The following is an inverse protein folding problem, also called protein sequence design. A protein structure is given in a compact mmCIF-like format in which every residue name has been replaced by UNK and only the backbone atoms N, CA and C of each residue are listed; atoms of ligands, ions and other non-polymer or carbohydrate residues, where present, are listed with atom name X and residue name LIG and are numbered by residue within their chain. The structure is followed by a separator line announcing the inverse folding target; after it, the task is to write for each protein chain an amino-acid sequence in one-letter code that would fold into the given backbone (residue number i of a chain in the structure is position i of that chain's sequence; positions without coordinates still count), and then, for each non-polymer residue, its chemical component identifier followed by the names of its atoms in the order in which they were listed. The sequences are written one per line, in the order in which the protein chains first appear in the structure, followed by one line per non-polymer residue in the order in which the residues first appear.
data_IF_474044157933
#
_entry.id   IF_474044157933
#
_cell.length_a   1.000
_cell.length_b   1.000
_cell.length_c   1.000
_cell.angle_alpha   90.00
_cell.angle_beta   90.00
_cell.angle_gamma   90.00
#
_symmetry.space_group_name_H-M   'P 1'
#
loop_
_entity.id
_entity.type
_entity.pdbx_description
1 polymer ?
#
# COMPACT_ATOMS: atom_id res chain seq x y z
N UNK A 1 38.67 -7.21 38.29
CA UNK A 1 39.16 -7.38 37.10
C UNK A 1 37.42 -7.12 36.59
N UNK A 2 37.61 -5.99 35.65
CA UNK A 2 35.72 -4.88 35.53
C UNK A 2 35.65 -5.99 33.94
N UNK A 3 35.47 -6.97 33.83
CA UNK A 3 34.55 -6.98 32.43
C UNK A 3 33.88 -6.06 31.44
N UNK A 4 34.19 -5.17 30.64
CA UNK A 4 33.51 -4.28 30.14
C UNK A 4 32.38 -4.72 28.89
N UNK A 5 30.85 -4.99 28.93
CA UNK A 5 30.06 -5.46 28.16
C UNK A 5 30.31 -4.47 27.73
N UNK A 6 31.04 -4.77 26.02
CA UNK A 6 31.25 -4.59 24.98
C UNK A 6 29.60 -4.11 24.44
N UNK A 7 28.57 -3.10 24.61
CA UNK A 7 27.08 -2.79 23.65
C UNK A 7 27.51 -2.77 22.24
N UNK A 8 27.31 -4.23 21.95
CA UNK A 8 27.36 -4.74 20.28
C UNK A 8 26.30 -3.64 19.46
N UNK A 9 26.64 -2.70 19.06
CA UNK A 9 25.86 -1.82 18.33
C UNK A 9 25.30 -2.53 16.93
N UNK A 10 24.44 -2.96 16.92
CA UNK A 10 23.67 -3.52 16.11
C UNK A 10 23.90 -2.32 14.92
N UNK A 11 24.73 -3.40 13.95
CA UNK A 11 25.24 -2.05 12.79
C UNK A 11 24.09 -2.21 11.70
N UNK A 12 23.05 -1.69 11.37
CA UNK A 12 21.73 -1.40 10.36
C UNK A 12 22.86 -2.13 9.05
N UNK A 13 22.15 -3.59 8.68
CA UNK A 13 22.56 -3.59 7.44
C UNK A 13 22.89 -2.62 6.50
N UNK A 14 23.84 -2.75 5.31
CA UNK A 14 23.90 -1.62 4.53
C UNK A 14 22.81 -1.45 3.78
N UNK A 15 21.95 -2.05 3.48
CA UNK A 15 20.94 -2.71 2.37
C UNK A 15 19.54 -1.54 2.89
N UNK A 16 19.33 -1.73 4.36
CA UNK A 16 18.49 -0.97 4.66
C UNK A 16 18.71 0.35 4.82
N UNK A 17 20.26 1.18 4.93
CA UNK A 17 20.67 2.29 5.10
C UNK A 17 20.66 2.61 3.27
N UNK A 18 20.54 2.11 2.44
CA UNK A 18 20.16 2.29 0.80
C UNK A 18 18.98 2.13 0.49
N UNK A 19 18.25 1.31 1.28
CA UNK A 19 16.77 1.54 0.97
C UNK A 19 16.02 2.64 1.46
N UNK A 20 16.43 3.12 2.83
CA UNK A 20 15.82 4.52 3.53
C UNK A 20 16.66 5.48 2.77
N UNK A 21 17.77 5.90 2.41
CA UNK A 21 18.39 6.94 1.54
C UNK A 21 17.17 6.63 0.59
N UNK A 22 16.97 5.70 -0.33
CA UNK A 22 16.00 5.65 -1.68
C UNK A 22 14.37 6.09 -1.36
N UNK A 23 14.03 5.62 -0.41
CA UNK A 23 12.99 6.31 0.13
C UNK A 23 12.76 7.87 0.39
N UNK A 24 13.92 8.18 0.87
CA UNK A 24 13.66 9.34 0.89
C UNK A 24 13.80 10.17 -0.08
N UNK A 25 14.90 10.31 -1.29
CA UNK A 25 15.09 10.38 -2.59
C UNK A 25 13.88 10.52 -3.16
N UNK A 26 12.95 9.58 -3.24
CA UNK A 26 11.63 9.20 -3.67
C UNK A 26 10.63 10.19 -3.19
N UNK A 27 10.55 10.39 -2.01
CA UNK A 27 9.86 11.31 -1.41
C UNK A 27 9.83 12.58 -1.83
N UNK A 28 11.47 13.16 -1.74
CA UNK A 28 11.77 14.22 -2.08
C UNK A 28 11.29 15.03 -4.04
N UNK A 29 11.94 13.50 -4.66
CA UNK A 29 11.71 13.88 -6.03
C UNK A 29 9.53 13.81 -6.19
N UNK A 30 9.52 13.51 -5.54
CA UNK A 30 7.60 12.91 -5.60
C UNK A 30 7.52 14.81 -5.27
N UNK A 31 7.59 15.31 -4.15
CA UNK A 31 7.71 16.83 -4.06
C UNK A 31 8.28 17.71 -5.03
N UNK A 32 9.30 17.85 -5.56
CA UNK A 32 9.49 18.54 -7.02
C UNK A 32 8.64 18.29 -8.55
N UNK A 33 8.71 16.99 -8.33
CA UNK A 33 7.68 16.63 -9.07
C UNK A 33 6.06 17.11 -9.61
N UNK A 34 5.82 17.33 -8.09
CA UNK A 34 4.36 17.66 -7.82
C UNK A 34 4.36 19.39 -8.03
N UNK A 35 5.74 19.75 -7.39
CA UNK A 35 5.70 21.24 -7.47
C UNK A 35 5.77 21.97 -8.99
N UNK A 36 6.63 21.46 -9.96
CA UNK A 36 6.98 21.33 -11.30
C UNK A 36 5.55 21.12 -12.15
N UNK A 37 4.79 20.36 -12.04
CA UNK A 37 3.30 19.87 -12.46
C UNK A 37 2.74 21.50 -11.87
N UNK A 38 2.07 21.62 -10.68
CA UNK A 38 1.77 22.71 -10.23
C UNK A 38 2.01 23.74 -10.99
N UNK A 39 3.78 24.16 -11.35
CA UNK A 39 3.67 25.21 -11.56
C UNK A 39 3.61 25.36 -13.33
N UNK A 40 3.74 24.33 -13.87
CA UNK A 40 3.36 24.36 -15.78
C UNK A 40 2.22 24.15 -15.65
N UNK A 41 1.29 23.91 -15.01
CA UNK A 41 -0.33 23.53 -15.18
C UNK A 41 -1.18 24.45 -15.65
N UNK A 42 -1.25 24.77 -17.10
CA UNK A 42 -2.30 25.97 -17.77
C UNK A 42 -3.35 26.33 -17.00
N UNK A 43 -4.09 24.84 -16.43
CA UNK A 43 -5.53 25.02 -16.14
C UNK A 43 -5.40 25.35 -14.51
N UNK A 44 -5.80 26.19 -13.24
CA UNK A 44 -5.76 26.06 -11.58
C UNK A 44 -6.89 25.34 -11.28
N UNK A 45 -7.76 24.30 -11.92
CA UNK A 45 -8.63 23.99 -11.26
C UNK A 45 -8.71 23.24 -9.93
N UNK A 46 -9.93 23.13 -9.49
CA UNK A 46 -10.00 22.26 -8.28
C UNK A 46 -9.21 20.54 -7.88
N UNK A 47 -9.72 20.38 -8.77
CA UNK A 47 -9.22 18.84 -9.77
C UNK A 47 -7.85 18.17 -9.28
N UNK A 48 -6.96 19.50 -9.51
CA UNK A 48 -5.75 20.00 -9.42
C UNK A 48 -5.05 19.96 -7.63
N UNK A 49 -6.02 21.00 -7.39
CA UNK A 49 -5.20 20.77 -5.76
C UNK A 49 -5.75 19.37 -4.91
N UNK A 50 -6.88 19.17 -5.42
CA UNK A 50 -7.12 17.47 -4.53
C UNK A 50 -6.24 16.72 -4.89
N UNK A 51 -5.60 16.70 -6.43
CA UNK A 51 -4.65 15.81 -6.68
C UNK A 51 -3.12 15.95 -6.00
N UNK A 52 -2.73 17.41 -6.09
CA UNK A 52 -2.10 17.98 -5.37
C UNK A 52 -1.79 17.60 -3.66
N UNK A 53 -2.71 17.84 -3.11
CA UNK A 53 -2.93 17.61 -1.93
C UNK A 53 -2.76 15.81 -1.41
N UNK A 54 -3.17 15.27 -2.64
CA UNK A 54 -3.58 13.70 -2.68
C UNK A 54 -1.67 13.21 -2.67
N UNK A 55 -0.99 14.19 -3.83
CA UNK A 55 0.55 13.84 -3.49
C UNK A 55 0.89 14.22 -2.70
N UNK A 56 1.01 15.04 -1.59
CA UNK A 56 1.75 15.17 -0.70
C UNK A 56 1.60 14.38 0.48
N UNK A 57 -0.08 13.98 0.15
CA UNK A 57 -0.11 12.46 1.32
C UNK A 57 0.62 11.07 1.09
N UNK A 58 0.96 10.97 -0.45
CA UNK A 58 1.38 10.41 -0.74
C UNK A 58 3.12 10.14 0.07
N UNK A 59 3.71 11.57 -0.11
CA UNK A 59 5.00 12.09 0.56
C UNK A 59 5.00 11.48 2.11
N UNK A 60 4.02 11.94 2.36
CA UNK A 60 3.88 11.80 4.29
C UNK A 60 3.81 10.09 4.40
N UNK A 61 3.39 9.15 3.31
CA UNK A 61 2.91 7.63 3.11
C UNK A 61 4.38 7.49 2.94
N UNK A 62 5.51 7.89 2.28
CA UNK A 62 7.03 7.35 2.08
C UNK A 62 7.43 7.57 3.55
N UNK A 63 7.42 8.58 4.30
CA UNK A 63 8.29 8.99 5.51
C UNK A 63 7.23 7.74 6.45
N UNK A 64 6.00 7.49 6.67
CA UNK A 64 5.18 6.14 7.27
C UNK A 64 6.34 5.00 7.04
N UNK A 65 6.63 5.19 5.20
CA UNK A 65 7.35 3.78 5.09
C UNK A 65 8.80 3.42 5.41
N UNK A 66 9.13 5.00 6.06
CA UNK A 66 10.62 4.88 6.17
C UNK A 66 10.76 4.20 8.16
N UNK A 67 9.71 4.85 8.54
CA UNK A 67 9.80 4.74 10.21
C UNK A 67 9.54 3.28 10.02
N UNK A 68 8.69 2.89 8.93
CA UNK A 68 8.22 1.05 9.12
C UNK A 68 9.08 0.59 8.67
N UNK A 69 10.00 0.75 8.00
CA UNK A 69 11.52 0.08 7.89
C UNK A 69 12.67 0.20 8.80
N UNK A 70 12.74 1.71 9.51
CA UNK A 70 14.10 1.61 10.39
C UNK A 70 12.86 0.83 11.73
N UNK A 71 11.87 0.59 11.57
CA UNK A 71 11.60 -0.28 12.68
C UNK A 71 11.42 -1.92 12.73
N UNK A 72 11.88 -2.52 11.68
CA UNK A 72 12.00 -3.85 11.01
C UNK A 72 10.44 -4.55 11.01
N UNK A 73 9.46 -3.58 10.61
CA UNK A 73 8.43 -4.33 10.39
C UNK A 73 7.83 -5.10 9.18
N UNK A 74 7.30 -6.15 9.18
CA UNK A 74 6.67 -7.10 7.94
C UNK A 74 5.77 -6.26 7.15
N UNK A 75 5.00 -5.12 7.21
CA UNK A 75 3.87 -4.90 6.93
C UNK A 75 5.11 -3.86 5.72
N UNK A 76 5.79 -3.23 6.16
CA UNK A 76 6.82 -2.09 5.12
C UNK A 76 6.83 -2.90 4.10
N UNK A 77 6.95 -4.28 3.28
CA UNK A 77 7.00 -4.61 2.01
C UNK A 77 5.64 -4.43 1.10
N UNK A 78 4.34 -4.80 1.98
CA UNK A 78 2.96 -4.55 0.75
C UNK A 78 2.39 -3.01 1.23
N UNK A 79 2.98 -2.45 2.14
CA UNK A 79 2.85 -1.02 2.04
C UNK A 79 3.81 0.26 1.47
N UNK A 80 4.77 -0.53 0.84
CA UNK A 80 5.71 0.14 -0.15
C UNK A 80 5.06 -0.71 -1.42
N UNK A 81 5.24 -1.53 -1.61
CA UNK A 81 4.51 -1.68 -2.97
C UNK A 81 3.12 -1.19 -3.63
N UNK A 82 2.06 -0.51 -2.62
CA UNK A 82 1.07 0.11 -2.68
C UNK A 82 1.39 1.39 -3.06
N UNK A 83 2.07 1.79 -2.56
CA UNK A 83 2.65 3.19 -2.73
C UNK A 83 3.72 3.49 -3.69
N UNK A 84 4.27 2.57 -4.12
CA UNK A 84 5.11 2.72 -5.57
C UNK A 84 4.19 2.51 -6.75
N UNK A 85 3.18 1.65 -6.44
CA UNK A 85 2.59 1.70 -7.71
C UNK A 85 1.61 2.61 -7.87
N UNK A 86 0.72 3.13 -6.78
CA UNK A 86 -0.14 4.50 -6.77
C UNK A 86 1.00 5.50 -7.09
N UNK A 87 1.83 5.02 -6.86
CA UNK A 87 2.66 7.02 -7.52
C UNK A 87 3.18 6.70 -8.84
N UNK A 88 3.17 5.63 -9.59
CA UNK A 88 3.61 5.43 -10.59
C UNK A 88 2.32 5.87 -11.93
N UNK A 89 1.32 5.40 -11.06
CA UNK A 89 -0.04 5.93 -11.79
C UNK A 89 0.08 7.11 -11.87
N UNK A 90 -0.14 7.47 -10.71
CA UNK A 90 -0.83 9.09 -10.28
C UNK A 90 0.75 9.92 -11.04
N UNK A 91 2.02 9.84 -11.27
CA UNK A 91 3.20 10.61 -12.19
C UNK A 91 2.40 10.07 -13.76
N UNK A 92 2.06 9.27 -14.12
CA UNK A 92 1.34 9.23 -15.21
C UNK A 92 0.77 10.12 -16.28
N UNK A 93 0.05 10.92 -15.08
CA UNK A 93 -0.46 12.10 -16.21
C UNK A 93 0.58 13.21 -16.54
N UNK A 94 1.61 13.08 -16.08
CA UNK A 94 2.73 14.06 -17.12
C UNK A 94 3.64 13.61 -18.19
N UNK A 95 3.03 12.40 -18.48
CA UNK A 95 3.51 11.67 -19.68
C UNK A 95 1.99 11.74 -20.87
N UNK A 96 1.15 11.87 -20.04
CA UNK A 96 -0.25 11.80 -21.29
C UNK A 96 -0.30 13.58 -21.89
N UNK A 97 -0.03 13.43 -23.49
CA UNK A 97 0.23 14.74 -23.82
C UNK A 97 -1.82 15.01 -24.13
N UNK A 98 -1.85 16.59 -23.34
CA UNK A 98 -3.34 16.94 -23.40
C UNK A 98 -3.63 17.98 -24.94
N UNK A 99 -2.54 18.12 -25.54
CA UNK A 99 -2.57 18.73 -26.92
C UNK A 99 -0.76 18.43 -27.48
N UNK A 100 -0.07 17.89 -28.16
CA UNK A 100 0.81 18.50 -28.59
C UNK A 100 1.94 17.17 -28.13
N UNK A 101 2.96 17.38 -27.88
CA UNK A 101 4.20 16.86 -27.49
C UNK A 101 4.16 16.71 -25.84
N UNK A 102 4.33 15.93 -25.33
CA UNK A 102 4.35 15.70 -23.41
C UNK A 102 4.88 16.91 -23.34
N UNK A 103 5.93 17.47 -22.02
CA UNK A 103 6.54 18.67 -21.77
C UNK A 103 7.63 17.93 -21.27
N UNK A 104 8.66 17.75 -22.03
CA UNK A 104 10.03 16.87 -21.50
C UNK A 104 10.28 17.01 -20.14
N UNK A 105 10.01 18.01 -18.70
CA UNK A 105 10.80 17.97 -17.76
C UNK A 105 9.12 17.14 -17.01
N UNK A 106 7.83 16.61 -17.60
CA UNK A 106 7.15 15.96 -17.23
C UNK A 106 7.33 14.47 -16.98
N UNK A 107 8.03 13.62 -18.44
CA UNK A 107 8.43 12.68 -18.80
C UNK A 107 10.12 12.27 -18.34
N UNK A 108 11.16 13.22 -18.14
CA UNK A 108 11.76 12.78 -16.71
C UNK A 108 11.70 12.82 -15.29
N UNK A 109 10.17 13.73 -14.75
CA UNK A 109 9.42 13.29 -13.96
C UNK A 109 9.37 11.88 -13.59
N UNK A 110 8.25 11.28 -14.51
CA UNK A 110 7.47 10.07 -14.47
C UNK A 110 8.91 9.06 -15.16
N UNK A 111 10.15 8.93 -15.58
CA UNK A 111 10.72 8.12 -15.69
C UNK A 111 11.78 8.16 -14.31
N UNK A 112 12.32 8.96 -13.93
CA UNK A 112 13.31 8.90 -12.57
C UNK A 112 12.05 8.48 -11.63
N UNK A 113 10.92 8.61 -11.07
CA UNK A 113 10.15 8.07 -10.07
C UNK A 113 9.49 6.80 -10.69
N UNK A 114 9.57 6.29 -11.87
CA UNK A 114 9.14 4.89 -11.99
C UNK A 114 10.70 3.84 -11.67
N UNK A 115 11.98 4.52 -11.99
CA UNK A 115 12.69 3.88 -11.28
C UNK A 115 13.27 3.75 -10.12
N UNK A 116 12.77 5.00 -9.03
CA UNK A 116 13.03 4.71 -7.95
C UNK A 116 12.26 3.93 -7.41
N UNK A 117 10.82 4.05 -7.79
CA UNK A 117 9.69 3.44 -7.18
C UNK A 117 9.81 1.78 -7.53
N UNK A 118 10.54 1.31 -8.76
CA UNK A 118 11.10 -0.24 -8.89
C UNK A 118 12.13 -0.18 -8.39
N UNK A 119 13.38 0.52 -7.85
CA UNK A 119 14.14 0.34 -7.21
C UNK A 119 13.47 -0.14 -5.93
N UNK A 120 13.04 0.62 -5.24
CA UNK A 120 12.52 0.59 -4.11
C UNK A 120 12.04 -1.01 -3.96
N UNK A 121 11.21 -1.22 -4.97
CA UNK A 121 10.08 -2.53 -4.43
C UNK A 121 10.77 -3.65 -4.58
N UNK A 122 11.96 -3.38 -6.22
CA UNK A 122 12.80 -4.50 -6.26
C UNK A 122 13.94 -4.94 -4.97
N UNK A 123 14.31 -3.57 -4.49
CA UNK A 123 15.31 -3.90 -2.71
C UNK A 123 14.05 -4.36 -1.89
N UNK A 124 13.10 -4.09 -1.61
CA UNK A 124 11.81 -4.66 -0.71
C UNK A 124 11.68 -6.11 -0.41
N UNK A 125 11.77 -6.62 -1.75
CA UNK A 125 11.41 -7.92 -2.42
C UNK A 125 12.37 -9.15 -2.51
N UNK A 126 13.54 -8.64 -3.23
CA UNK A 126 14.72 -9.32 -3.90
C UNK A 126 16.22 -9.37 -2.84
N UNK A 127 15.94 -8.55 -1.96
CA UNK A 127 16.60 -9.08 -1.01
C UNK A 127 17.35 -9.25 0.54
N UNK A 128 18.07 -10.44 0.54
CA UNK A 128 17.83 -11.33 1.94
C UNK A 128 18.19 -10.91 2.99
N UNK A 129 18.84 -9.57 3.07
CA UNK A 129 18.78 -9.21 4.07
C UNK A 129 18.27 -7.87 4.54
N UNK A 130 17.50 -7.42 3.81
CA UNK A 130 16.35 -6.43 4.00
C UNK A 130 14.69 -8.02 4.74
N UNK A 131 14.67 -8.94 4.12
CA UNK A 131 14.12 -9.82 4.39
C UNK A 131 14.37 -10.00 5.83
N UNK A 132 15.69 -10.52 6.35
CA UNK A 132 15.81 -10.85 7.13
C UNK A 132 15.56 -10.02 8.85
N UNK A 133 16.06 -8.24 8.13
CA UNK A 133 15.73 -7.46 8.86
C UNK A 133 14.19 -6.72 9.05
N UNK A 134 13.29 -7.24 8.30
CA UNK A 134 12.22 -6.93 8.52
C UNK A 134 10.77 -8.30 9.61
N UNK A 135 11.53 -8.80 9.64
CA UNK A 135 11.63 -10.16 10.66
C UNK A 135 12.27 -10.15 11.94
N UNK A 136 13.45 -8.88 12.10
CA UNK A 136 13.52 -8.63 13.79
C UNK A 136 13.00 -7.87 14.77
N UNK A 137 12.69 -8.32 16.04
CA UNK A 137 11.35 -8.68 16.79
C UNK A 137 12.19 -6.70 17.06
N UNK A 138 10.94 -5.50 17.90
CA UNK A 138 11.23 -4.88 18.11
C UNK A 138 12.34 -5.27 20.03
N UNK A 139 13.68 -5.12 20.35
CA UNK A 139 13.90 -4.90 21.75
C UNK A 139 12.83 -4.34 22.12
N UNK A 140 12.83 -5.02 23.29
CA UNK A 140 12.06 -4.84 24.68
C UNK A 140 13.63 -5.23 25.70
N UNK A 141 12.71 -3.95 26.79
CA UNK A 141 12.96 -3.98 28.18
C UNK A 141 13.09 -5.63 29.11
N UNK A 142 13.53 -5.98 29.04
CA UNK A 142 13.27 -7.46 29.42
C UNK A 142 13.97 -7.70 30.74
N UNK A 143 13.26 -7.51 31.98
CA UNK A 143 13.70 -7.54 33.57
C UNK A 143 13.83 -8.72 33.51
N UNK A 144 14.87 -9.59 33.82
CA UNK A 144 15.25 -11.09 34.72
C UNK A 144 16.11 -10.98 35.95
N UNK A 145 16.03 -11.76 36.44
CA UNK A 145 16.29 -12.07 37.92
C UNK A 145 18.15 -11.73 37.95
N UNK A 146 18.71 -11.61 36.93
CA UNK A 146 20.07 -10.96 36.53
C UNK A 146 20.14 -9.36 36.30
N UNK A 147 18.72 -8.74 36.33
CA UNK A 147 19.07 -7.62 36.11
C UNK A 147 18.07 -6.66 35.10
N UNK A 148 18.08 -5.17 34.20
CA UNK A 148 17.44 -4.72 33.23
C UNK A 148 17.86 -5.01 32.47
N UNK A 149 17.75 -5.86 30.95
CA UNK A 149 18.42 -5.91 29.94
C UNK A 149 17.61 -5.47 28.47
N UNK A 150 17.81 -5.33 27.39
CA UNK A 150 17.44 -5.15 26.39
C UNK A 150 18.30 -6.21 25.66
N UNK A 151 16.83 -7.11 25.48
CA UNK A 151 17.10 -8.24 24.44
C UNK A 151 15.71 -8.47 23.19
N UNK A 152 15.71 -8.85 22.25
CA UNK A 152 14.79 -9.36 20.96
C UNK A 152 13.96 -10.31 22.00
N UNK A 153 12.93 -9.92 22.04
CA UNK A 153 11.84 -10.87 22.47
C UNK A 153 10.92 -11.46 21.72
N UNK A 154 10.75 -12.78 21.61
CA UNK A 154 10.13 -13.76 20.19
C UNK A 154 8.01 -13.19 20.80
N UNK A 155 7.48 -13.09 20.09
CA UNK A 155 6.39 -12.52 19.47
C UNK A 155 5.83 -13.00 20.09
N UNK A 156 4.70 -12.18 21.10
CA UNK A 156 3.26 -13.16 21.82
C UNK A 156 2.33 -13.94 21.49
N UNK A 157 2.55 -13.61 20.08
CA UNK A 157 1.12 -13.89 19.22
C UNK A 157 1.92 -14.56 18.20
N UNK A 158 1.61 -16.10 17.52
CA UNK A 158 1.95 -16.92 16.33
C UNK A 158 2.53 -15.94 15.06
N UNK A 159 3.50 -16.21 14.44
CA UNK A 159 3.62 -14.98 13.08
C UNK A 159 2.40 -15.19 12.44
N UNK A 160 1.72 -13.96 11.95
CA UNK A 160 0.44 -14.04 10.68
C UNK A 160 1.16 -14.03 9.80
N UNK A 161 0.61 -15.16 9.16
CA UNK A 161 0.81 -15.70 7.55
C UNK A 161 1.22 -13.92 6.95
N UNK A 162 3.01 -13.74 5.90
CA UNK A 162 2.72 -12.73 5.54
C UNK A 162 1.81 -11.74 4.53
N UNK A 163 1.33 -13.11 3.69
CA UNK A 163 -0.01 -12.60 2.74
C UNK A 163 -1.30 -11.84 3.42
N UNK A 164 -1.36 -12.09 4.44
CA UNK A 164 -2.21 -11.60 5.49
C UNK A 164 -2.34 -9.89 5.52
N UNK A 165 -1.04 -10.03 5.65
CA UNK A 165 -0.59 -8.22 6.12
C UNK A 165 -0.70 -7.67 4.72
N UNK A 166 -0.04 -8.37 3.39
CA UNK A 166 -0.58 -7.74 2.38
C UNK A 166 -2.17 -7.80 1.72
N UNK A 167 -2.70 -8.81 2.11
CA UNK A 167 -3.82 -8.38 1.97
C UNK A 167 -4.63 -7.10 2.27
N UNK A 168 -4.13 -6.69 4.09
CA UNK A 168 -5.11 -6.35 5.00
C UNK A 168 -4.20 -4.45 4.45
N UNK A 169 -3.27 -4.69 3.71
CA UNK A 169 -2.54 -3.46 3.13
C UNK A 169 -3.11 -3.07 1.61
N UNK A 170 -3.64 -3.84 1.42
CA UNK A 170 -4.17 -4.17 -0.06
C UNK A 170 -5.65 -3.69 0.25
N UNK A 171 -6.40 -4.19 0.78
CA UNK A 171 -7.89 -3.78 0.92
C UNK A 171 -8.17 -2.15 1.34
N UNK A 172 -6.94 -1.92 2.61
CA UNK A 172 -7.15 -0.83 3.36
C UNK A 172 -6.96 0.26 2.19
N UNK A 173 -6.51 -0.14 1.12
CA UNK A 173 -5.91 1.15 -0.14
C UNK A 173 -7.29 1.25 -0.99
N UNK A 174 -8.82 0.91 -0.73
CA UNK A 174 -9.80 0.72 -1.52
C UNK A 174 -9.92 2.07 -1.04
N UNK A 175 -10.73 2.08 0.30
CA UNK A 175 -11.10 3.31 0.58
C UNK A 175 -10.51 5.03 -0.39
N UNK A 176 -9.18 4.96 0.38
CA UNK A 176 -8.74 6.44 -0.23
C UNK A 176 -8.72 6.30 -1.82
N UNK A 177 -8.27 4.81 -2.27
CA UNK A 177 -8.35 4.98 -4.02
C UNK A 177 -9.76 5.50 -4.73
N UNK A 178 -11.40 5.21 -3.83
CA UNK A 178 -12.31 5.78 -4.25
C UNK A 178 -12.69 7.06 -3.65
N UNK A 179 -12.05 7.36 -2.93
CA UNK A 179 -12.03 9.14 -2.27
C UNK A 179 -11.70 10.23 -2.96
N UNK A 180 -10.11 9.62 -3.70
CA UNK A 180 -9.56 10.64 -4.52
C UNK A 180 -10.39 10.86 -5.63
N UNK A 181 -10.84 10.35 -6.34
CA UNK A 181 -11.72 10.83 -7.68
C UNK A 181 -12.86 10.94 -7.25
N UNK A 182 -13.71 10.65 -6.41
CA UNK A 182 -14.87 11.36 -5.46
C UNK A 182 -14.64 12.69 -5.05
N UNK A 183 -13.59 12.54 -4.48
CA UNK A 183 -13.72 14.35 -4.39
C UNK A 183 -13.79 15.40 -5.67
N UNK A 184 -12.49 14.53 -6.59
CA UNK A 184 -11.95 15.13 -8.14
C UNK A 184 -13.80 15.76 -8.76
N UNK A 185 -14.38 14.65 -8.41
CA UNK A 185 -15.87 15.00 -9.18
C UNK A 185 -16.92 15.45 -8.70
N UNK A 186 -16.37 15.75 -7.29
CA UNK A 186 -17.30 17.55 -6.73
C UNK A 186 -17.04 18.42 -7.59
N UNK A 187 -15.67 18.68 -7.81
CA UNK A 187 -15.48 19.64 -8.86
C UNK A 187 -16.19 19.75 -9.92
N UNK A 188 -16.46 18.80 -10.62
CA UNK A 188 -17.43 18.83 -11.85
C UNK A 188 -18.68 19.08 -11.62
N UNK A 189 -19.50 18.49 -10.46
CA UNK A 189 -20.69 19.07 -9.81
C UNK A 189 -21.04 20.78 -9.80
N UNK A 190 -19.34 20.70 -9.12
CA UNK A 190 -19.69 22.56 -8.73
C UNK A 190 -19.26 23.44 -10.06
N UNK A 191 -18.85 22.69 -11.08
CA UNK A 191 -18.84 23.56 -12.69
C UNK A 191 -20.05 23.77 -13.50
N UNK A 192 -20.83 22.81 -12.92
CA UNK A 192 -22.59 22.69 -13.55
C UNK A 192 -23.14 21.71 -14.00
N UNK A 193 -23.12 20.57 -13.11
CA UNK A 193 -23.08 19.10 -13.17
C UNK A 193 -23.91 18.81 -11.87
N UNK A 194 -24.94 19.61 -11.79
CA UNK A 194 -25.58 19.43 -10.30
C UNK A 194 -26.45 18.50 -10.69
N UNK A 195 -27.01 17.75 -11.73
CA UNK A 195 -27.60 16.69 -11.39
C UNK A 195 -26.56 15.24 -11.10
N UNK A 196 -25.01 15.30 -11.51
CA UNK A 196 -24.35 14.35 -10.98
C UNK A 196 -24.28 14.48 -9.18
N UNK A 197 -24.62 15.48 -8.69
CA UNK A 197 -24.67 15.36 -7.09
C UNK A 197 -25.19 14.27 -6.30
N UNK A 198 -25.87 13.70 -6.22
CA UNK A 198 -26.14 12.22 -5.74
C UNK A 198 -25.63 10.86 -5.99
N UNK A 199 -25.04 10.89 -7.00
CA UNK A 199 -24.36 10.24 -7.45
C UNK A 199 -22.78 10.23 -6.41
N UNK A 200 -22.08 11.71 -6.56
CA UNK A 200 -20.89 11.94 -6.14
C UNK A 200 -21.17 11.77 -4.36
N UNK A 201 -22.44 12.37 -3.93
CA UNK A 201 -22.24 11.86 -2.51
C UNK A 201 -22.80 10.38 -2.35
N UNK A 202 -23.33 9.95 -3.33
CA UNK A 202 -23.76 8.15 -2.62
C UNK A 202 -22.33 7.39 -3.18
N UNK A 203 -21.40 7.98 -3.84
CA UNK A 203 -19.61 7.41 -3.92
C UNK A 203 -19.07 7.74 -2.71
N UNK A 204 -18.91 8.85 -2.33
CA UNK A 204 -18.56 9.50 -0.74
C UNK A 204 -18.90 8.40 0.16
N UNK A 205 -20.12 8.32 0.30
CA UNK A 205 -20.38 7.45 1.49
C UNK A 205 -19.82 6.15 1.28
N UNK A 206 -20.05 5.44 0.03
CA UNK A 206 -19.67 4.28 0.02
C UNK A 206 -18.37 3.85 -0.39
N UNK A 207 -16.87 5.07 -0.23
CA UNK A 207 -15.98 5.39 0.03
C UNK A 207 -15.61 5.01 1.71
N UNK A 208 -16.70 5.90 2.57
CA UNK A 208 -16.66 5.34 3.81
C UNK A 208 -17.10 4.37 4.42
N UNK A 209 -17.68 3.62 3.81
CA UNK A 209 -18.57 2.56 4.03
C UNK A 209 -17.74 1.19 4.02
N UNK A 210 -17.15 0.92 2.94
CA UNK A 210 -15.97 0.00 2.00
C UNK A 210 -15.05 0.35 3.48
N UNK A 211 -14.83 1.50 4.13
CA UNK A 211 -13.18 1.72 5.01
C UNK A 211 -13.80 0.67 6.77
N UNK A 212 -14.93 0.94 6.77
CA UNK A 212 -15.40 0.04 8.06
C UNK A 212 -15.80 -1.41 7.78
N UNK A 213 -16.35 -1.74 6.69
CA UNK A 213 -16.57 -3.36 5.86
C UNK A 213 -15.69 -3.96 6.04
N UNK A 214 -14.42 -3.10 5.46
CA UNK A 214 -12.49 -3.19 5.44
C UNK A 214 -11.50 -3.37 6.95
N UNK A 215 -12.32 -2.50 7.69
CA UNK A 215 -11.90 -2.62 9.01
C UNK A 215 -12.27 -3.64 9.82
N UNK A 216 -13.60 -4.26 9.56
CA UNK A 216 -13.96 -5.04 9.97
C UNK A 216 -13.96 -6.92 9.34
N UNK A 217 -14.10 -6.54 8.10
CA UNK A 217 -13.35 -7.65 7.30
C UNK A 217 -11.94 -8.32 7.67
N UNK A 218 -10.79 -7.42 8.18
CA UNK A 218 -9.37 -7.35 7.97
C UNK A 218 -9.82 -8.18 9.38
N UNK A 219 -9.91 -7.64 10.55
CA UNK A 219 -9.99 -7.79 11.82
C UNK A 219 -10.41 -9.70 11.63
N UNK A 220 -11.35 -9.95 11.94
CA UNK A 220 -11.99 -11.65 11.56
C UNK A 220 -11.53 -11.93 10.93
N UNK A 221 -10.34 -12.17 9.74
CA UNK A 221 -9.65 -12.63 9.21
C UNK A 221 -8.74 -12.54 9.27
N UNK A 222 -7.82 -11.78 11.18
CA UNK A 222 -6.45 -11.78 11.43
C UNK A 222 -7.09 -12.83 12.50
N UNK A 223 -8.35 -13.69 12.80
CA UNK A 223 -8.71 -14.53 13.86
C UNK A 223 -9.05 -15.84 12.79
N UNK A 224 -8.43 -15.75 12.11
CA UNK A 224 -9.20 -17.29 11.42
C UNK A 224 -10.28 -17.25 11.09
N UNK A 225 -10.95 -16.25 10.57
CA UNK A 225 -12.45 -16.79 10.09
C UNK A 225 -12.69 -16.72 8.72
N UNK A 226 -12.44 -18.13 8.29
CA UNK A 226 -12.88 -18.31 6.73
C UNK A 226 -14.26 -16.95 5.68
N UNK A 227 -15.14 -16.86 6.60
CA UNK A 227 -16.32 -15.89 6.19
C UNK A 227 -15.39 -14.80 5.53
N UNK A 228 -14.74 -14.30 6.69
CA UNK A 228 -14.00 -12.68 6.44
C UNK A 228 -13.08 -12.98 4.91
N UNK A 229 -12.23 -14.03 4.45
CA UNK A 229 -11.97 -13.73 3.00
C UNK A 229 -13.26 -13.63 2.22
N UNK A 230 -13.98 -14.39 2.25
CA UNK A 230 -15.39 -14.31 1.55
C UNK A 230 -15.87 -12.95 1.02
N UNK A 231 -16.14 -12.08 2.07
CA UNK A 231 -16.37 -11.15 2.70
C UNK A 231 -15.84 -9.56 1.99
N UNK A 232 -14.36 -10.50 1.76
CA UNK A 232 -13.46 -9.38 1.46
C UNK A 232 -13.33 -9.39 -0.57
N UNK A 233 -13.24 -10.77 -0.75
CA UNK A 233 -13.97 -11.10 -2.41
C UNK A 233 -14.65 -10.00 -2.66
N UNK A 234 -16.17 -10.48 -1.99
CA UNK A 234 -17.61 -9.73 -2.35
C UNK A 234 -17.01 -8.32 -2.31
N UNK A 235 -16.15 -7.72 -1.12
CA UNK A 235 -16.10 -5.87 -1.19
C UNK A 235 -15.29 -6.00 -2.67
N UNK A 236 -14.23 -6.72 -2.64
CA UNK A 236 -13.68 -5.94 -3.68
C UNK A 236 -14.19 -6.43 -5.08
N UNK A 237 -15.00 -7.18 -5.38
CA UNK A 237 -15.74 -7.28 -6.35
C UNK A 237 -16.79 -5.78 -6.81
N UNK A 238 -17.38 -5.52 -5.25
CA UNK A 238 -18.34 -4.36 -5.26
C UNK A 238 -17.76 -3.52 -6.04
N UNK A 239 -16.68 -3.03 -5.01
CA UNK A 239 -15.70 -1.82 -4.96
C UNK A 239 -14.77 -1.88 -6.54
N UNK A 240 -14.97 -2.79 -7.19
CA UNK A 240 -14.45 -2.89 -8.83
C UNK A 240 -15.86 -2.26 -9.55
N UNK A 241 -16.78 -3.29 -9.51
CA UNK A 241 -18.06 -2.32 -10.53
C UNK A 241 -18.77 -1.77 -10.41
N UNK A 242 -18.45 -0.76 -8.49
CA UNK A 242 -19.18 0.59 -8.49
C UNK A 242 -18.20 1.36 -8.81
N UNK A 243 -16.40 1.65 -8.73
CA UNK A 243 -15.61 2.51 -8.72
C UNK A 243 -15.44 2.81 -10.16
N UNK A 244 -15.12 1.82 -11.09
CA UNK A 244 -14.27 1.88 -12.19
C UNK A 244 -15.57 2.52 -12.91
N UNK A 245 -16.62 2.34 -13.44
CA UNK A 245 -17.79 3.00 -14.11
C UNK A 245 -17.89 4.42 -13.73
N UNK A 246 -17.80 4.66 -12.32
CA UNK A 246 -18.18 5.92 -11.73
C UNK A 246 -17.00 6.72 -12.56
N UNK A 247 -15.56 5.91 -11.98
CA UNK A 247 -14.57 6.99 -12.59
C UNK A 247 -14.77 7.35 -14.24
N UNK A 248 -15.02 5.91 -15.07
CA UNK A 248 -15.04 6.34 -16.50
C UNK A 248 -16.41 7.19 -16.64
N UNK A 249 -17.56 7.15 -15.99
CA UNK A 249 -18.61 8.29 -16.37
C UNK A 249 -18.30 9.48 -15.89
N UNK A 250 -17.74 9.94 -14.71
CA UNK A 250 -17.51 11.29 -14.41
C UNK A 250 -16.06 12.12 -14.59
N UNK A 251 -15.23 10.67 -14.77
CA UNK A 251 -13.93 11.58 -15.18
C UNK A 251 -13.08 11.15 -16.30
N UNK A 252 -13.79 10.00 -17.14
CA UNK A 252 -13.32 9.90 -18.66
C UNK A 252 -12.52 9.26 -18.56
N UNK A 253 -11.84 8.60 -19.81
CA UNK A 253 -10.66 7.18 -19.39
C UNK A 253 -9.71 7.54 -19.03
N UNK A 254 -9.31 8.96 -19.14
CA UNK A 254 -8.43 9.89 -18.25
C UNK A 254 -8.35 8.98 -16.86
N UNK A 255 -9.62 9.96 -15.93
CA UNK A 255 -10.19 9.11 -14.69
C UNK A 255 -9.42 7.35 -14.67
N UNK A 256 -10.46 6.86 -15.48
CA UNK A 256 -10.25 5.63 -15.22
C UNK A 256 -8.89 4.62 -15.48
N UNK A 257 -7.83 5.23 -16.27
CA UNK A 257 -6.42 5.19 -16.03
C UNK A 257 -5.72 5.53 -14.75
N UNK A 258 -6.03 6.56 -14.44
CA UNK A 258 -5.29 6.94 -13.12
C UNK A 258 -5.70 6.32 -12.25
N UNK A 259 -6.96 6.44 -11.96
CA UNK A 259 -7.78 6.53 -10.35
C UNK A 259 -8.25 4.84 -10.53
N UNK A 260 -8.69 4.17 -11.26
CA UNK A 260 -8.67 2.93 -11.72
C UNK A 260 -7.85 1.67 -11.90
N UNK A 261 -6.83 2.43 -12.22
CA UNK A 261 -5.83 1.54 -12.98
C UNK A 261 -4.94 0.95 -11.10
N UNK A 262 -4.84 1.88 -10.23
CA UNK A 262 -4.39 1.29 -9.04
C UNK A 262 -4.98 0.79 -8.60
N UNK A 263 -6.76 0.76 -8.16
CA UNK A 263 -7.44 0.28 -7.94
C UNK A 263 -7.42 -1.79 -8.24
N UNK A 264 -7.28 -1.38 -9.86
CA UNK A 264 -7.47 -2.86 -10.15
C UNK A 264 -6.04 -3.66 -9.79
N UNK A 265 -4.61 -2.94 -9.43
CA UNK A 265 -3.49 -3.71 -8.79
C UNK A 265 -3.61 -3.93 -7.28
N UNK A 266 -4.54 -2.96 -6.56
CA UNK A 266 -4.58 -3.51 -5.65
C UNK A 266 -6.09 -5.05 -4.77
N UNK A 267 -6.67 -4.90 -6.27
CA UNK A 267 -7.62 -5.82 -6.28
C UNK A 267 -6.90 -7.04 -6.32
N UNK A 268 -6.09 -7.30 -7.37
CA UNK A 268 -5.19 -8.39 -7.88
C UNK A 268 -4.34 -8.95 -6.39
N UNK A 269 -3.88 -8.12 -5.78
CA UNK A 269 -2.98 -7.61 -4.67
C UNK A 269 -3.95 -8.87 -3.66
N UNK A 270 -4.98 -8.04 -3.68
CA UNK A 270 -5.94 -8.73 -2.21
C UNK A 270 -6.20 -9.77 -2.62
N UNK A 271 -6.55 -10.53 -3.91
CA UNK A 271 -7.55 -11.66 -4.56
C UNK A 271 -6.51 -12.74 -4.09
N UNK A 272 -5.34 -11.77 -5.15
CA UNK A 272 -4.03 -12.80 -4.94
C UNK A 272 -3.23 -13.41 -3.50
N UNK A 273 -3.28 -12.56 -2.58
CA UNK A 273 -3.29 -12.76 -1.35
C UNK A 273 -4.02 -13.90 -0.45
N UNK A 274 -5.57 -13.43 -0.79
CA UNK A 274 -6.15 -14.30 -0.26
C UNK A 274 -5.94 -16.00 -0.69
N UNK A 275 -6.14 -15.89 -1.77
CA UNK A 275 -5.81 -17.17 -2.70
C UNK A 275 -4.73 -18.00 -1.86
N UNK A 276 -2.95 -17.40 -2.32
CA UNK A 276 -2.11 -17.87 -1.61
C UNK A 276 -2.16 -18.41 0.00
N UNK A 277 -3.38 -17.24 1.17
CA UNK A 277 -3.33 -17.76 2.45
C UNK A 277 -4.37 -19.07 2.47
N UNK A 278 -5.13 -19.21 1.90
CA UNK A 278 -6.04 -20.35 1.21
C UNK A 278 -5.13 -21.76 1.23
N UNK A 279 -4.68 -21.46 0.14
CA UNK A 279 -3.55 -22.59 -0.31
C UNK A 279 -2.93 -23.15 0.93
N UNK A 280 -2.24 -21.90 1.44
CA UNK A 280 -1.10 -22.53 2.59
C UNK A 280 -1.76 -22.98 3.77
N UNK A 281 -3.65 -23.25 4.36
CA UNK A 281 -4.29 -23.85 5.38
C UNK A 281 -5.01 -25.28 4.95
N UNK A 282 -4.35 -25.06 3.89
CA UNK A 282 -5.00 -26.75 3.74
C UNK A 282 -3.64 -27.48 4.11
N UNK A 283 -4.47 -28.34 5.51
CA UNK A 283 -3.46 -29.44 5.43
C UNK A 283 -2.99 -30.74 4.61
N UNK A 284 -1.54 -30.97 4.44
CA UNK A 284 -1.31 -31.95 3.67
C UNK A 284 -1.37 -32.96 4.41
N UNK A 285 -2.45 -34.28 4.72
CA UNK A 285 -2.51 -34.74 5.25
C UNK A 285 -4.48 -35.34 5.73
N UNK A 286 -4.44 -35.91 4.17
CA UNK A 286 -5.31 -37.07 4.00
C UNK A 286 -4.18 -38.35 3.41
N UNK A 287 -3.52 -38.71 4.71
CA UNK A 287 -3.02 -40.01 4.42
C UNK A 287 -4.14 -41.19 4.93
N UNK A 288 -4.79 -41.97 4.12
CA UNK A 288 -5.48 -42.87 4.36
C UNK A 288 -5.48 -43.87 5.61
N UNK A 289 -5.60 -43.82 6.51
CA UNK A 289 -5.32 -44.26 8.01
C UNK A 289 -4.82 -46.12 7.21
N UNK A 290 -4.08 -46.16 7.68
CA UNK A 290 -3.16 -47.35 7.71
C UNK A 290 -4.75 -48.64 7.94
N UNK A 291 -5.18 -49.18 7.37
CA UNK A 291 -5.92 -50.51 7.74
C UNK A 291 -4.80 -51.50 8.48
N UNK A 292 -5.51 -51.26 9.81
CA UNK A 292 -4.67 -52.84 10.16
C UNK A 292 -5.88 -53.95 9.75
N UNK A 293 -4.64 -54.66 8.97
CA UNK A 293 -5.12 -55.87 8.71
C UNK A 293 -4.35 -56.63 9.69
N UNK A 294 -5.45 -56.93 10.59
CA UNK A 294 -5.20 -57.99 11.82
C UNK A 294 -6.18 -59.05 11.22
N UNK A 295 -5.79 -60.02 10.08
CA UNK A 295 -6.01 -61.71 10.08
C UNK A 295 -5.24 -62.04 8.98
#
# INVERSE_FOLDING_TARGET
MTTTAAATKVRRPSAVRVLTALLVVTALTTVVVELLNWRYAPESGFGLAVRTGWALLRSLGFLVLIRQVRRGRSAARPFGLILAVTTVFAVGRLVVPRAGVPPLPGVLGFATLTLLCGAVVWLLYRSPAVREFMVRHPGRLVIDRQGISWREVPPRRPPIAGWLLTVRAAVFTYSPLMLVPCLVAVGEVVTGRILAGPIVVLWLVAAFGVSYVVLFGTFFLLRGRRWAAGLLVVVTLVVLLVDLPLCWFLLGVDGLVRDGGPLVVAAGIALYGLWRAAITERPVGTEPAAADVVM
#
